data_IF_891496136131
#
_entry.id   IF_891496136131
#
_cell.length_a   1.000
_cell.length_b   1.000
_cell.length_c   1.000
_cell.angle_alpha   90.00
_cell.angle_beta   90.00
_cell.angle_gamma   90.00
#
_symmetry.space_group_name_H-M   'P 1'
#
loop_
_entity.id
_entity.type
_entity.pdbx_description
1 polymer ?
#
# COMPACT_ATOMS: atom_id res chain seq x y z
N UNK A 1 42.52 13.34 6.75
CA UNK A 1 41.63 13.32 8.21
C UNK A 1 40.60 12.13 8.24
N UNK A 2 40.95 11.03 9.14
CA UNK A 2 39.93 10.46 9.07
C UNK A 2 38.62 10.85 9.97
N UNK A 3 37.85 11.34 9.27
CA UNK A 3 36.20 11.96 9.78
C UNK A 3 35.80 10.72 9.79
N UNK A 4 34.90 10.18 11.31
CA UNK A 4 33.89 9.23 11.52
C UNK A 4 32.71 10.00 11.59
N UNK A 5 31.20 10.20 10.36
CA UNK A 5 30.48 10.54 10.91
C UNK A 5 29.15 9.78 11.22
N UNK A 6 28.46 10.05 12.33
CA UNK A 6 26.73 9.25 12.49
C UNK A 6 25.90 9.93 12.29
N UNK A 7 24.97 9.05 11.63
CA UNK A 7 24.14 9.29 11.18
C UNK A 7 23.02 8.90 11.60
N UNK A 8 21.99 9.59 12.01
CA UNK A 8 20.84 8.99 12.90
C UNK A 8 19.41 9.41 11.39
N UNK A 9 18.77 8.06 10.65
CA UNK A 9 17.44 7.89 9.93
C UNK A 9 16.85 7.21 10.09
N UNK A 10 15.73 7.46 9.90
CA UNK A 10 14.58 6.70 10.22
C UNK A 10 13.87 5.82 8.56
N UNK A 11 14.84 6.28 7.53
CA UNK A 11 14.60 5.95 5.93
C UNK A 11 15.59 4.92 5.89
N UNK A 12 15.23 3.61 5.16
CA UNK A 12 16.19 2.77 4.98
C UNK A 12 16.93 2.89 3.71
N UNK A 13 16.77 3.84 2.74
CA UNK A 13 17.66 4.22 2.00
C UNK A 13 18.73 5.13 2.36
N UNK A 14 18.75 5.80 3.38
CA UNK A 14 19.98 6.23 4.38
C UNK A 14 21.11 5.70 4.72
N UNK A 15 20.54 4.06 5.00
CA UNK A 15 21.65 3.06 5.40
C UNK A 15 22.84 2.82 4.73
N UNK A 16 22.38 3.11 3.13
CA UNK A 16 23.20 2.50 2.27
C UNK A 16 24.37 3.57 1.88
N UNK A 17 24.70 4.45 2.60
CA UNK A 17 25.63 5.58 2.16
C UNK A 17 26.53 5.27 3.47
N UNK A 18 26.13 4.35 4.46
CA UNK A 18 27.14 3.95 5.61
C UNK A 18 27.96 2.74 5.24
N UNK A 19 29.16 2.83 6.00
CA UNK A 19 29.79 1.69 6.41
C UNK A 19 29.30 0.54 7.16
N UNK A 20 28.70 0.85 8.35
CA UNK A 20 27.94 0.14 9.59
C UNK A 20 27.06 0.85 9.86
N UNK A 21 25.86 -0.11 9.55
CA UNK A 21 24.56 0.32 9.79
C UNK A 21 24.22 0.15 11.14
N UNK A 22 23.24 0.45 11.84
CA UNK A 22 22.75 0.04 13.36
C UNK A 22 21.47 0.04 13.61
N UNK A 23 20.78 -0.78 14.01
CA UNK A 23 19.28 -0.38 14.11
C UNK A 23 18.59 -0.14 15.66
N UNK A 24 18.90 1.35 16.30
CA UNK A 24 18.05 1.12 17.41
C UNK A 24 16.80 0.91 17.56
N UNK A 25 16.57 0.13 18.66
CA UNK A 25 14.96 0.11 19.01
C UNK A 25 14.79 -0.07 20.50
N UNK A 26 13.13 0.17 21.37
CA UNK A 26 13.52 0.56 22.31
C UNK A 26 14.42 -0.36 23.35
N UNK A 27 14.33 -1.10 23.36
CA UNK A 27 15.28 -2.89 24.01
C UNK A 27 16.61 -3.07 23.95
N UNK A 28 16.74 -2.62 22.32
CA UNK A 28 18.01 -3.35 21.74
C UNK A 28 18.89 -1.98 21.27
N UNK A 29 19.97 -2.63 20.33
CA UNK A 29 20.97 -2.00 19.65
C UNK A 29 21.62 -3.16 19.22
N UNK A 30 21.58 -2.93 18.04
CA UNK A 30 21.84 -4.30 16.90
C UNK A 30 22.23 -3.77 15.77
N UNK A 31 23.58 -4.64 15.02
CA UNK A 31 23.86 -3.76 14.03
C UNK A 31 23.38 -4.80 12.88
N UNK A 32 22.76 -4.06 11.68
CA UNK A 32 22.22 -4.24 10.69
C UNK A 32 23.15 -4.76 9.51
N UNK A 33 23.06 -6.54 9.62
CA UNK A 33 23.86 -7.33 8.83
C UNK A 33 23.70 -6.92 7.36
N UNK A 34 22.27 -7.16 6.81
CA UNK A 34 21.94 -7.42 5.94
C UNK A 34 20.72 -5.87 5.78
N UNK A 35 20.50 -5.17 4.68
CA UNK A 35 19.09 -4.81 4.47
C UNK A 35 18.11 -5.25 4.31
N UNK A 36 16.98 -5.30 5.33
CA UNK A 36 16.28 -6.08 5.47
C UNK A 36 15.29 -6.66 3.88
N UNK A 37 15.19 -5.87 2.98
CA UNK A 37 15.04 -5.96 1.30
C UNK A 37 15.54 -6.80 0.42
N UNK A 38 16.92 -7.57 0.91
CA UNK A 38 17.33 -7.91 0.03
C UNK A 38 17.29 -9.31 -0.31
N UNK A 39 17.15 -9.89 1.01
CA UNK A 39 17.12 -11.49 1.25
C UNK A 39 15.73 -12.54 1.18
N UNK A 40 14.75 -11.65 0.43
CA UNK A 40 13.03 -11.93 0.20
C UNK A 40 13.08 -12.54 -1.14
N UNK A 41 13.57 -13.48 -1.11
CA UNK A 41 12.95 -14.53 -2.41
C UNK A 41 11.85 -14.85 -2.53
N UNK A 42 11.04 -14.66 -3.05
CA UNK A 42 9.83 -14.80 -3.05
C UNK A 42 9.24 -16.28 -4.35
N UNK A 43 8.76 -17.12 -4.13
CA UNK A 43 8.14 -18.19 -5.07
C UNK A 43 6.64 -17.84 -5.20
N UNK A 44 6.51 -16.14 -5.96
CA UNK A 44 4.71 -16.65 -6.59
C UNK A 44 4.05 -17.58 -6.99
N UNK A 45 3.41 -18.25 -6.00
CA UNK A 45 2.19 -18.97 -6.64
C UNK A 45 1.12 -18.25 -7.28
N UNK A 46 1.24 -17.71 -8.22
CA UNK A 46 0.04 -16.90 -8.96
C UNK A 46 -1.06 -17.67 -8.79
N UNK A 47 -2.42 -16.79 -8.12
CA UNK A 47 -4.05 -17.53 -8.74
C UNK A 47 -3.98 -17.20 -10.34
N UNK A 48 -4.91 -17.63 -10.89
CA UNK A 48 -4.61 -17.70 -12.30
C UNK A 48 -5.45 -16.59 -12.81
N UNK A 49 -5.94 -15.71 -12.30
CA UNK A 49 -6.11 -14.42 -12.68
C UNK A 49 -5.21 -13.27 -13.13
N UNK A 50 -5.38 -12.42 -13.68
CA UNK A 50 -4.71 -11.66 -14.54
C UNK A 50 -5.50 -10.09 -14.18
N UNK A 51 -4.72 -9.32 -13.20
CA UNK A 51 -5.09 -7.72 -13.45
C UNK A 51 -4.27 -6.93 -14.31
N UNK A 52 -5.73 -5.92 -14.76
CA UNK A 52 -5.72 -5.31 -15.88
C UNK A 52 -5.70 -3.65 -15.98
N UNK A 53 -5.18 -2.85 -15.84
CA UNK A 53 -5.61 -1.53 -15.96
C UNK A 53 -5.52 -0.71 -16.95
N UNK A 54 -6.42 -0.23 -17.70
CA UNK A 54 -6.52 0.58 -18.75
C UNK A 54 -7.13 1.89 -18.12
N UNK A 55 -5.87 2.89 -18.71
CA UNK A 55 -6.68 4.12 -18.67
C UNK A 55 -5.73 5.24 -19.97
N UNK A 56 -7.59 5.70 -20.66
CA UNK A 56 -7.78 5.98 -21.90
C UNK A 56 -7.91 7.59 -21.55
N UNK A 57 -6.94 8.25 -22.11
CA UNK A 57 -6.86 9.66 -22.16
C UNK A 57 -7.51 10.41 -21.42
N UNK A 58 -7.58 10.05 -20.33
CA UNK A 58 -8.39 10.82 -18.69
C UNK A 58 -7.69 12.45 -18.63
N UNK A 59 -8.86 13.50 -18.82
CA UNK A 59 -8.30 14.34 -17.85
C UNK A 59 -8.88 14.66 -16.12
N UNK A 60 -8.80 15.60 -15.39
CA UNK A 60 -9.84 15.48 -14.23
C UNK A 60 -9.14 17.24 -13.76
N UNK A 61 -9.95 17.80 -13.26
CA UNK A 61 -9.38 19.20 -12.82
C UNK A 61 -10.81 19.64 -11.18
N UNK A 62 -10.10 19.63 -10.03
CA UNK A 62 -11.10 20.14 -9.42
C UNK A 62 -11.98 21.05 -9.46
N UNK A 63 -12.76 21.27 -8.71
CA UNK A 63 -13.28 22.54 -9.21
C UNK A 63 -12.79 23.64 -8.84
N UNK A 64 -12.02 24.17 -7.40
CA UNK A 64 -11.55 25.21 -7.43
C UNK A 64 -10.08 25.22 -7.79
N UNK A 65 -10.08 24.65 -9.20
CA UNK A 65 -8.32 24.52 -9.64
C UNK A 65 -8.49 25.58 -10.73
N UNK A 66 -7.69 26.46 -11.15
CA UNK A 66 -7.18 26.60 -12.31
C UNK A 66 -6.68 26.10 -13.74
N UNK A 67 -5.77 24.78 -12.82
CA UNK A 67 -5.42 23.79 -14.31
C UNK A 67 -5.74 22.18 -13.60
N UNK A 68 -5.85 21.54 -14.41
CA UNK A 68 -6.08 20.29 -14.62
C UNK A 68 -4.94 19.45 -13.73
N UNK A 69 -5.37 18.63 -12.68
CA UNK A 69 -4.30 17.62 -12.38
C UNK A 69 -3.65 16.58 -13.31
N UNK A 70 -4.80 16.35 -13.69
CA UNK A 70 -4.79 15.07 -14.78
C UNK A 70 -4.79 15.52 -15.66
N UNK A 71 -3.94 15.44 -16.94
CA UNK A 71 -4.13 15.67 -18.14
C UNK A 71 -3.59 15.17 -19.55
N UNK A 72 -4.46 14.44 -19.85
CA UNK A 72 -4.35 13.45 -21.31
C UNK A 72 -3.91 12.62 -21.16
N UNK A 73 -3.84 11.79 -19.11
CA UNK A 73 -2.79 10.79 -19.35
C UNK A 73 -3.89 9.35 -19.45
N UNK A 74 -2.46 8.89 -20.28
CA UNK A 74 -3.17 7.18 -20.75
C UNK A 74 -2.04 6.37 -20.22
N UNK A 75 -2.53 5.12 -19.76
CA UNK A 75 -1.79 3.98 -19.64
C UNK A 75 -2.39 2.74 -19.89
N UNK A 76 -1.74 1.74 -20.26
CA UNK A 76 -1.82 0.00 -20.05
C UNK A 76 -1.18 -0.84 -19.51
N UNK A 77 -2.01 -1.30 -18.55
CA UNK A 77 -1.04 -2.65 -17.86
C UNK A 77 -2.20 -3.45 -17.66
N UNK A 78 -1.26 -4.58 -18.36
CA UNK A 78 -1.62 -5.89 -18.66
C UNK A 78 -0.97 -6.89 -17.75
N UNK A 79 -1.44 -8.23 -17.37
CA UNK A 79 -1.04 -9.56 -16.38
C UNK A 79 -0.71 -9.18 -14.92
N UNK A 80 -0.75 -7.60 -14.44
CA UNK A 80 -0.18 -7.54 -13.19
C UNK A 80 -1.01 -8.43 -11.55
N UNK A 81 0.56 -8.58 -11.05
CA UNK A 81 -0.04 -8.72 -10.11
C UNK A 81 -0.22 -7.74 -8.43
N UNK A 82 0.74 -6.85 -9.15
CA UNK A 82 0.55 -5.36 -8.32
C UNK A 82 1.34 -4.38 -9.24
N UNK A 83 0.56 -3.21 -9.09
CA UNK A 83 0.80 -2.31 -9.61
C UNK A 83 1.23 -1.00 -8.35
N UNK A 84 2.80 -0.43 -9.16
CA UNK A 84 2.97 0.83 -8.07
C UNK A 84 2.62 2.32 -8.92
N UNK A 85 2.65 2.87 -8.47
CA UNK A 85 2.20 4.34 -9.21
C UNK A 85 3.19 5.21 -8.21
N UNK A 86 4.15 5.91 -9.04
CA UNK A 86 5.00 6.57 -8.14
C UNK A 86 4.53 7.84 -9.18
N UNK A 87 5.48 9.04 -8.58
CA UNK A 87 5.74 10.73 -9.16
C UNK A 87 5.49 11.18 -7.65
N UNK A 88 6.22 12.35 -8.48
CA UNK A 88 6.53 13.56 -7.90
C UNK A 88 5.44 13.93 -6.50
N UNK A 89 5.10 14.47 -4.85
CA UNK A 89 3.73 15.13 -4.80
C UNK A 89 3.01 16.05 -5.27
N UNK A 90 1.90 15.69 -5.23
CA UNK A 90 0.80 16.97 -5.98
C UNK A 90 0.43 16.32 -7.74
N UNK A 91 1.14 15.34 -8.00
CA UNK A 91 1.00 14.75 -9.49
C UNK A 91 -0.31 14.02 -9.73
N UNK A 92 -1.66 13.90 -8.68
CA UNK A 92 -2.19 13.35 -8.90
C UNK A 92 -2.15 11.77 -8.72
N UNK A 93 -1.57 11.52 -7.81
CA UNK A 93 -1.45 9.84 -7.97
C UNK A 93 -2.88 9.52 -6.96
N UNK A 94 -3.28 10.08 -5.53
CA UNK A 94 -4.44 10.17 -4.56
C UNK A 94 -5.24 10.46 -5.77
N UNK A 95 -5.55 11.44 -6.62
CA UNK A 95 -6.53 11.85 -7.58
C UNK A 95 -6.83 10.65 -7.95
N UNK A 96 -6.08 9.78 -9.12
CA UNK A 96 -5.78 9.00 -10.03
C UNK A 96 -6.73 7.77 -9.07
N UNK A 97 -6.22 7.13 -7.91
CA UNK A 97 -6.32 6.72 -7.18
C UNK A 97 -8.30 6.24 -6.34
N UNK A 98 -8.67 7.46 -6.80
CA UNK A 98 -9.61 7.82 -6.86
C UNK A 98 -11.15 7.87 -7.68
N UNK A 99 -10.10 8.04 -8.73
CA UNK A 99 -10.88 7.91 -10.35
C UNK A 99 -10.84 6.57 -10.09
N UNK A 100 -10.05 5.79 -10.30
CA UNK A 100 -9.77 4.19 -10.25
C UNK A 100 -11.03 3.56 -9.45
N UNK A 101 -10.93 4.09 -8.04
CA UNK A 101 -12.42 3.78 -7.16
C UNK A 101 -13.99 4.31 -7.19
N UNK A 102 -13.90 5.18 -8.73
CA UNK A 102 -14.75 5.81 -8.51
C UNK A 102 -15.45 6.38 -7.76
N UNK A 103 -14.36 6.66 -6.68
CA UNK A 103 -14.76 7.94 -5.37
C UNK A 103 -14.73 9.48 -6.26
N UNK A 104 -14.09 9.40 -7.21
CA UNK A 104 -14.35 10.81 -8.08
C UNK A 104 -15.01 10.43 -9.24
N UNK A 105 -15.56 10.88 -10.26
CA UNK A 105 -16.05 10.92 -11.19
C UNK A 105 -15.15 11.64 -12.46
N UNK A 106 -15.17 10.62 -13.53
CA UNK A 106 -14.35 11.36 -14.88
C UNK A 106 -14.92 12.29 -15.27
N UNK A 107 -13.98 13.34 -15.57
CA UNK A 107 -14.35 14.67 -16.65
C UNK A 107 -14.38 14.35 -18.05
N UNK A 108 -13.18 13.36 -18.46
CA UNK A 108 -13.31 12.96 -19.59
C UNK A 108 -12.50 11.65 -19.98
N UNK A 109 -12.21 10.59 -21.05
CA UNK A 109 -11.74 9.86 -21.11
C UNK A 109 -11.96 8.51 -20.17
N UNK A 110 -11.15 7.19 -20.66
CA UNK A 110 -11.89 6.25 -19.85
C UNK A 110 -10.94 5.08 -18.77
N UNK A 111 -11.71 4.96 -17.33
CA UNK A 111 -10.55 4.19 -17.01
C UNK A 111 -11.18 2.63 -17.01
N UNK A 112 -10.75 1.57 -16.98
CA UNK A 112 -11.19 0.32 -16.87
C UNK A 112 -10.30 -0.62 -15.84
N UNK A 113 -10.49 -0.80 -14.59
CA UNK A 113 -9.81 -1.96 -14.07
C UNK A 113 -10.87 -3.50 -14.06
N UNK A 114 -9.87 -4.48 -14.64
CA UNK A 114 -10.61 -5.48 -14.50
C UNK A 114 -9.57 -7.01 -14.47
N UNK A 115 -9.98 -7.49 -14.06
CA UNK A 115 -9.60 -9.06 -13.76
C UNK A 115 -10.17 -10.45 -14.61
N UNK A 116 -9.36 -11.14 -15.27
CA UNK A 116 -9.99 -11.75 -16.60
C UNK A 116 -11.39 -11.09 -16.94
N UNK A 117 -11.02 -9.83 -17.50
CA UNK A 117 -12.52 -9.00 -17.76
C UNK A 117 -13.38 -8.86 -17.38
N UNK A 118 -13.20 -9.14 -15.64
CA UNK A 118 -15.00 -8.96 -14.96
C UNK A 118 -14.27 -7.67 -14.24
N UNK A 119 -15.23 -6.98 -13.56
CA UNK A 119 -14.83 -5.95 -12.68
C UNK A 119 -14.72 -6.48 -11.30
N UNK A 120 -13.86 -6.01 -10.60
CA UNK A 120 -13.35 -6.68 -9.54
C UNK A 120 -13.87 -5.51 -8.44
N UNK A 121 -13.74 -6.41 -7.42
CA UNK A 121 -14.34 -6.21 -6.05
C UNK A 121 -13.34 -4.96 -5.53
N UNK A 122 -13.15 -3.21 -5.10
CA UNK A 122 -11.79 -2.99 -4.84
C UNK A 122 -11.97 -2.07 -3.47
N UNK A 123 -10.96 -1.98 -2.74
CA UNK A 123 -11.30 -1.21 -1.45
C UNK A 123 -9.56 -0.56 -1.19
N UNK A 124 -9.66 0.39 -0.97
CA UNK A 124 -8.72 1.50 -0.59
C UNK A 124 -8.58 1.72 0.46
N UNK A 125 -7.49 1.86 1.05
CA UNK A 125 -6.93 2.63 2.17
C UNK A 125 -5.85 3.83 1.51
N UNK A 126 -7.30 5.31 2.16
CA UNK A 126 -6.69 6.87 2.14
C UNK A 126 -5.67 7.07 2.95
N UNK A 127 -4.25 7.96 2.15
CA UNK A 127 -3.54 8.48 2.83
C UNK A 127 -3.82 8.61 4.43
N UNK A 128 -5.01 9.13 4.72
CA UNK A 128 -5.56 9.25 6.18
C UNK A 128 -6.71 8.18 6.53
N UNK A 129 -6.13 7.28 7.14
CA UNK A 129 -6.89 5.83 7.67
C UNK A 129 -7.82 6.47 8.82
N UNK A 130 -7.77 7.00 9.41
CA UNK A 130 -8.32 7.97 10.54
C UNK A 130 -10.19 8.26 9.64
N UNK A 131 -9.82 8.82 8.62
CA UNK A 131 -11.24 9.17 7.47
C UNK A 131 -12.38 7.90 7.34
N UNK A 132 -11.51 6.86 7.02
CA UNK A 132 -12.55 5.71 6.73
C UNK A 132 -13.32 5.24 8.01
N UNK A 133 -12.67 5.58 9.26
CA UNK A 133 -13.35 4.84 10.23
C UNK A 133 -14.22 5.73 11.30
N UNK A 134 -13.72 7.38 10.66
CA UNK A 134 -14.30 8.57 11.49
C UNK A 134 -14.49 8.39 12.75
N UNK A 135 -15.01 9.23 13.95
CA UNK A 135 -15.51 8.74 15.10
C UNK A 135 -15.51 7.39 15.69
N UNK A 136 -15.78 6.65 15.17
CA UNK A 136 -15.75 5.52 14.88
C UNK A 136 -15.01 4.81 15.79
N UNK A 137 -15.36 3.52 16.80
CA UNK A 137 -14.22 2.22 16.80
C UNK A 137 -13.88 1.51 15.91
N UNK A 138 -12.83 0.94 15.80
CA UNK A 138 -12.51 -0.29 14.90
C UNK A 138 -13.33 -1.32 15.25
N UNK A 139 -13.85 -1.68 16.11
CA UNK A 139 -15.05 -2.83 16.76
C UNK A 139 -15.90 -2.96 15.87
N UNK A 140 -16.78 -1.53 15.52
CA UNK A 140 -17.71 -0.80 15.15
C UNK A 140 -17.31 -1.12 13.33
N UNK A 141 -16.37 -0.27 12.96
CA UNK A 141 -15.72 -0.63 11.78
C UNK A 141 -15.90 -2.25 11.08
N UNK A 142 -15.73 -2.83 11.99
CA UNK A 142 -15.69 -4.46 11.50
C UNK A 142 -17.00 -5.19 11.52
N UNK A 143 -17.70 -4.58 12.71
CA UNK A 143 -19.13 -4.81 12.65
C UNK A 143 -19.92 -4.50 11.54
N UNK A 144 -19.66 -3.36 10.86
CA UNK A 144 -19.78 -2.64 9.79
C UNK A 144 -19.79 -3.46 8.53
N UNK A 145 -18.45 -3.67 8.22
CA UNK A 145 -17.61 -4.64 7.34
C UNK A 145 -18.72 -6.27 7.40
N UNK A 146 -18.94 -6.94 8.70
CA UNK A 146 -19.93 -7.76 8.49
C UNK A 146 -21.06 -7.72 8.24
N UNK A 147 -21.69 -6.46 8.72
CA UNK A 147 -23.45 -6.25 8.19
C UNK A 147 -23.34 -6.06 6.98
N UNK A 148 -22.22 -5.73 5.89
CA UNK A 148 -22.26 -5.50 4.87
C UNK A 148 -21.29 -6.46 3.82
N UNK A 149 -21.75 -7.91 4.31
CA UNK A 149 -20.96 -9.21 3.71
C UNK A 149 -19.63 -9.21 3.04
N UNK A 150 -18.70 -7.95 4.09
CA UNK A 150 -17.43 -7.78 3.06
C UNK A 150 -16.18 -8.60 4.27
N UNK A 151 -16.92 -9.02 5.59
CA UNK A 151 -15.96 -9.68 5.91
C UNK A 151 -16.86 -11.03 6.72
N UNK A 152 -16.02 -12.27 6.67
CA UNK A 152 -16.45 -13.22 7.36
C UNK A 152 -16.45 -13.88 8.54
N UNK A 153 -17.54 -13.67 9.43
CA UNK A 153 -17.01 -13.56 11.01
C UNK A 153 -16.28 -14.85 11.51
N UNK A 154 -16.23 -15.94 10.26
CA UNK A 154 -15.29 -17.00 10.68
C UNK A 154 -13.79 -16.90 10.86
N UNK A 155 -13.94 -15.21 10.11
CA UNK A 155 -12.28 -14.80 9.33
C UNK A 155 -11.84 -14.12 10.87
N UNK A 156 -12.65 -13.46 11.56
CA UNK A 156 -11.96 -12.73 12.68
C UNK A 156 -11.09 -13.33 13.53
N UNK A 157 -11.15 -14.27 13.50
CA UNK A 157 -10.05 -15.16 15.17
C UNK A 157 -8.58 -14.98 14.33
N UNK A 158 -8.61 -14.94 13.00
CA UNK A 158 -7.85 -15.36 12.18
C UNK A 158 -6.82 -13.81 12.05
N UNK A 159 -8.10 -12.87 11.76
CA UNK A 159 -7.37 -11.35 11.96
C UNK A 159 -6.90 -11.01 12.66
N UNK A 160 -7.58 -10.83 14.15
CA UNK A 160 -6.69 -10.81 15.37
C UNK A 160 -5.62 -11.60 15.33
N UNK A 161 -5.09 -13.02 15.39
CA UNK A 161 -4.29 -13.55 15.21
C UNK A 161 -2.98 -12.49 14.58
N UNK A 162 -3.20 -12.14 13.22
CA UNK A 162 -2.38 -11.53 12.54
C UNK A 162 -1.88 -10.64 12.98
N UNK A 163 -3.58 -9.40 13.68
CA UNK A 163 -2.44 -8.45 14.35
C UNK A 163 -1.80 -8.20 15.19
N UNK A 164 -2.34 -9.19 16.26
CA UNK A 164 -1.50 -9.93 17.00
C UNK A 164 0.13 -10.29 16.92
N UNK A 165 0.28 -10.90 15.45
CA UNK A 165 1.48 -11.26 15.09
C UNK A 165 2.15 -10.23 14.50
N UNK A 166 1.22 -8.79 14.31
CA UNK A 166 2.19 -7.96 13.75
C UNK A 166 2.22 -6.52 14.65
N UNK A 167 2.35 -7.09 16.27
CA UNK A 167 2.61 -6.46 17.31
C UNK A 167 1.23 -5.35 17.73
N UNK A 168 -0.05 -5.48 17.14
CA UNK A 168 -0.65 -4.79 17.33
C UNK A 168 -1.97 -5.61 18.32
N UNK A 169 -2.15 -5.24 19.78
CA UNK A 169 -2.66 -5.79 20.68
C UNK A 169 -4.63 -5.08 20.32
N UNK A 170 -5.26 -5.78 19.86
CA UNK A 170 -6.80 -5.65 19.78
C UNK A 170 -7.30 -5.33 20.73
N UNK A 171 -7.22 -5.79 21.92
CA UNK A 171 -7.84 -5.81 22.88
C UNK A 171 -7.81 -4.27 23.29
N UNK A 172 -6.74 -3.99 22.81
CA UNK A 172 -6.18 -2.22 23.54
C UNK A 172 -6.90 -1.26 22.56
N UNK A 173 -6.81 -1.43 21.19
CA UNK A 173 -7.55 -0.58 20.27
C UNK A 173 -8.92 -0.53 19.83
N UNK A 174 -9.33 -2.06 20.48
CA UNK A 174 -10.80 -2.30 19.19
C UNK A 174 -11.91 -1.34 19.97
N UNK A 175 -11.65 -0.60 20.86
CA UNK A 175 -12.39 0.17 21.23
C UNK A 175 -11.90 2.01 21.07
N UNK A 176 -11.20 1.63 20.91
CA UNK A 176 -10.96 3.37 20.90
C UNK A 176 -11.16 3.58 19.70
N UNK A 177 -11.16 5.52 19.93
CA UNK A 177 -11.98 6.16 18.51
C UNK A 177 -10.59 6.14 17.29
N UNK A 178 -10.78 6.06 15.92
CA UNK A 178 -9.89 6.22 15.41
C UNK A 178 -8.55 6.90 15.76
N UNK A 179 -8.96 8.26 15.72
CA UNK A 179 -7.80 9.68 15.92
C UNK A 179 -7.29 9.38 17.71
N UNK A 180 -7.53 8.41 18.19
CA UNK A 180 -6.78 7.62 19.25
C UNK A 180 -5.74 7.13 19.35
N UNK A 181 -6.28 6.51 18.11
CA UNK A 181 -4.97 5.05 17.51
C UNK A 181 -3.46 5.65 17.11
N UNK A 182 -2.19 5.44 17.50
CA UNK A 182 -1.69 5.95 16.82
C UNK A 182 -1.05 5.59 15.45
N UNK A 183 -1.26 6.58 14.46
CA UNK A 183 -1.34 6.57 12.81
C UNK A 183 -0.64 5.32 12.23
N UNK A 184 0.54 4.82 12.38
CA UNK A 184 1.31 3.21 12.41
C UNK A 184 0.39 2.19 12.50
N UNK A 185 0.23 2.59 13.50
CA UNK A 185 -0.63 1.22 14.27
C UNK A 185 -2.17 0.63 13.44
N UNK A 186 -2.83 1.99 13.52
CA UNK A 186 -4.46 2.36 12.93
C UNK A 186 -3.97 1.68 11.23
N UNK A 187 -3.16 2.04 10.34
CA UNK A 187 -2.99 2.03 9.16
C UNK A 187 -2.53 0.30 8.85
N UNK A 188 -1.78 -0.01 9.99
CA UNK A 188 -1.72 -1.79 9.85
C UNK A 188 -2.76 -2.11 10.18
N UNK A 189 -3.47 -2.10 11.25
CA UNK A 189 -4.93 -2.75 11.38
C UNK A 189 -5.49 -2.33 10.35
N UNK A 190 -5.86 -1.12 9.64
CA UNK A 190 -6.81 -1.43 8.89
C UNK A 190 -6.23 -2.68 7.36
N UNK A 191 -5.49 -2.25 6.75
CA UNK A 191 -4.13 -3.20 6.19
C UNK A 191 -4.79 -4.17 6.22
N UNK A 192 -4.76 -4.70 7.27
CA UNK A 192 -4.81 -6.50 8.12
C UNK A 192 -6.07 -6.82 7.77
N UNK A 193 -7.16 -5.76 8.29
CA UNK A 193 -8.89 -6.49 7.99
C UNK A 193 -9.07 -6.38 7.04
N UNK A 194 -8.45 -5.33 6.28
CA UNK A 194 -9.48 -4.99 4.96
C UNK A 194 -8.89 -6.33 4.05
N UNK A 195 -7.48 -6.84 4.51
CA UNK A 195 -6.88 -8.11 3.34
C UNK A 195 -8.04 -9.42 3.77
N UNK A 196 -8.60 -9.36 4.84
CA UNK A 196 -9.22 -10.65 5.03
C UNK A 196 -10.91 -10.19 4.88
N UNK A 197 -11.23 -8.93 4.08
CA UNK A 197 -12.05 -9.21 3.40
C UNK A 197 -12.63 -9.41 2.10
N UNK A 198 -13.56 -9.43 1.55
CA UNK A 198 -14.27 -10.17 0.39
C UNK A 198 -13.99 -9.07 -0.33
N UNK A 199 -12.87 -8.43 -0.89
CA UNK A 199 -12.23 -7.41 -1.62
C UNK A 199 -10.94 -8.11 -3.12
N UNK A 200 -11.00 -7.79 -3.99
CA UNK A 200 -10.63 -8.95 -5.09
C UNK A 200 -8.90 -7.61 -5.19
N UNK A 201 -9.12 -6.44 -5.55
CA UNK A 201 -8.10 -5.09 -5.32
C UNK A 201 -7.96 -4.55 -3.79
N UNK A 202 -6.70 -4.57 -3.46
CA UNK A 202 -6.35 -3.60 -2.32
C UNK A 202 -5.92 -2.34 -2.93
N UNK A 203 -6.10 -1.04 -2.63
CA UNK A 203 -5.47 0.16 -3.48
C UNK A 203 -4.93 0.83 -2.16
N UNK A 204 -3.53 1.17 -1.83
CA UNK A 204 -3.37 1.76 -0.39
C UNK A 204 -1.98 2.56 -1.22
N UNK A 205 -2.83 3.96 -0.48
CA UNK A 205 -2.35 5.36 -0.65
C UNK A 205 -1.32 5.54 0.45
N UNK A 206 0.10 5.32 0.50
CA UNK A 206 0.98 6.08 1.36
C UNK A 206 1.27 5.11 1.98
N UNK A 207 1.12 3.94 2.03
CA UNK A 207 1.25 2.33 3.10
C UNK A 207 1.86 2.91 3.99
N UNK A 208 3.28 3.68 3.86
CA UNK A 208 4.36 3.37 4.72
C UNK A 208 4.48 4.86 5.80
N UNK A 209 3.71 5.72 5.06
CA UNK A 209 3.59 7.39 6.01
C UNK A 209 3.54 6.97 7.36
N UNK A 210 4.22 8.13 8.04
CA UNK A 210 4.58 8.11 9.36
C UNK A 210 4.86 6.54 10.26
N UNK A 211 5.71 5.46 9.33
CA UNK A 211 5.82 4.15 9.55
C UNK A 211 7.42 3.95 10.12
N UNK A 212 7.81 4.23 10.90
CA UNK A 212 9.37 3.64 11.25
C UNK A 212 9.99 2.51 10.75
N UNK A 213 11.39 2.03 10.61
CA UNK A 213 12.05 1.52 9.77
C UNK A 213 10.89 -0.28 10.14
N UNK A 214 11.39 -0.42 12.10
CA UNK A 214 10.00 -1.69 12.06
C UNK A 214 8.89 -1.92 11.54
N UNK A 215 8.05 -1.14 11.72
CA UNK A 215 6.35 -0.94 10.98
C UNK A 215 6.73 -1.03 9.35
N UNK A 216 7.76 -0.33 8.92
CA UNK A 216 7.89 -0.50 7.34
C UNK A 216 8.06 -1.93 7.29
N UNK A 217 8.80 -2.42 7.89
CA UNK A 217 9.23 -4.34 7.66
C UNK A 217 8.19 -5.08 7.90
N UNK A 218 7.67 -4.74 8.91
CA UNK A 218 6.11 -5.44 8.98
C UNK A 218 5.39 -5.51 8.29
N UNK A 219 4.78 -4.08 8.03
CA UNK A 219 4.05 -4.04 6.30
C UNK A 219 5.02 -5.02 5.57
N UNK A 220 5.77 -4.64 4.91
CA UNK A 220 7.03 -5.63 3.81
C UNK A 220 6.31 -6.93 3.48
N UNK A 221 7.14 -7.58 4.80
CA UNK A 221 6.35 -8.84 4.91
C UNK A 221 5.09 -8.75 4.78
N UNK A 222 4.04 -8.48 5.58
CA UNK A 222 2.71 -8.74 5.62
C UNK A 222 1.82 -8.99 3.70
N UNK A 223 2.69 -7.67 3.46
CA UNK A 223 2.11 -7.26 1.81
C UNK A 223 2.64 -8.47 1.27
N UNK A 224 3.48 -9.19 1.52
CA UNK A 224 4.15 -10.20 0.67
C UNK A 224 3.42 -11.39 0.66
N UNK A 225 2.85 -11.81 1.99
CA UNK A 225 1.61 -12.77 2.28
C UNK A 225 0.92 -12.83 1.77
N UNK A 226 0.27 -11.69 1.57
CA UNK A 226 -1.15 -11.09 0.92
C UNK A 226 -1.27 -11.54 -0.51
N UNK A 227 -0.43 -10.85 -1.41
CA UNK A 227 0.05 -10.73 -2.45
C UNK A 227 -0.67 -12.26 -3.38
N UNK A 228 -0.44 -13.15 -2.76
CA UNK A 228 -0.63 -14.63 -3.53
C UNK A 228 -1.92 -14.55 -3.80
N UNK A 229 -2.91 -14.24 -2.56
CA UNK A 229 -4.42 -14.05 -2.82
C UNK A 229 -5.13 -12.55 -2.85
N UNK A 230 -4.35 -11.66 -3.01
CA UNK A 230 -4.68 -9.99 -3.47
C UNK A 230 -4.43 -9.52 -4.61
N UNK A 231 -4.93 -8.82 -5.56
CA UNK A 231 -4.23 -7.97 -6.00
C UNK A 231 -3.63 -6.73 -5.15
N UNK A 232 -2.59 -5.76 -5.27
CA UNK A 232 -2.32 -4.69 -4.96
C UNK A 232 -2.58 -3.45 -6.01
N UNK A 233 -2.46 -2.51 -5.32
CA UNK A 233 -2.34 -1.21 -6.19
C UNK A 233 -1.68 -0.05 -4.62
N UNK A 234 -0.20 -0.26 -5.05
CA UNK A 234 0.63 0.51 -4.48
C UNK A 234 0.88 1.90 -4.54
N UNK A 235 0.21 3.37 -3.90
CA UNK A 235 0.95 4.56 -4.33
C UNK A 235 1.81 5.29 -3.45
N UNK A 236 3.02 5.67 -3.62
CA UNK A 236 3.91 5.99 -2.91
C UNK A 236 4.94 6.86 -3.48
N UNK A 237 5.37 7.67 -2.43
CA UNK A 237 6.88 8.18 -3.04
C UNK A 237 8.14 7.72 -2.48
N UNK A 238 7.95 6.65 -2.09
CA UNK A 238 9.39 5.67 -1.25
C UNK A 238 9.15 4.68 -2.67
N UNK A 239 9.83 4.70 -3.65
CA UNK A 239 10.08 4.15 -5.21
C UNK A 239 10.81 2.96 -4.38
N UNK A 240 11.55 2.49 -4.18
CA UNK A 240 12.08 1.30 -3.56
C UNK A 240 11.22 0.43 -2.68
N UNK A 241 10.22 0.99 -1.38
CA UNK A 241 9.25 -0.02 -1.33
C UNK A 241 8.25 -0.21 -2.43
N UNK A 242 7.81 0.49 -3.36
CA UNK A 242 7.15 0.24 -4.47
C UNK A 242 7.96 -0.66 -5.53
N UNK A 243 9.88 -0.98 -5.66
CA UNK A 243 10.09 -1.23 -6.37
C UNK A 243 9.99 -3.16 -5.61
N UNK A 244 9.97 -2.77 -4.38
CA UNK A 244 10.26 -4.32 -3.59
C UNK A 244 9.12 -5.10 -3.53
N UNK A 245 7.64 -4.44 -4.20
CA UNK A 245 6.40 -4.87 -3.71
C UNK A 245 5.48 -5.41 -5.13
N UNK A 246 6.25 -4.39 -6.25
CA UNK A 246 5.37 -4.42 -7.49
C UNK A 246 5.87 -4.86 -8.41
N UNK A 247 5.00 -5.49 -9.47
CA UNK A 247 5.72 -6.11 -10.89
C UNK A 247 5.49 -4.72 -11.81
N UNK A 248 4.71 -4.59 -11.85
CA UNK A 248 4.29 -3.42 -12.80
C UNK A 248 4.64 -1.67 -11.95
N UNK A 249 5.11 -1.14 -12.75
CA UNK A 249 5.46 0.29 -12.01
C UNK A 249 4.98 1.26 -13.07
N UNK A 250 3.85 2.04 -12.72
CA UNK A 250 3.24 3.37 -13.55
C UNK A 250 3.97 4.64 -12.89
N UNK A 251 4.70 5.32 -13.95
CA UNK A 251 5.40 6.64 -12.94
C UNK A 251 4.64 8.26 -14.25
N UNK A 252 4.15 8.18 -13.10
CA UNK A 252 3.16 9.86 -13.51
C UNK A 252 3.57 10.72 -14.01
N UNK A 253 5.51 11.00 -13.92
CA UNK A 253 5.70 11.83 -14.20
C UNK A 253 6.50 11.74 -15.35
N UNK A 254 6.32 11.05 -15.38
CA UNK A 254 7.35 10.52 -17.22
C UNK A 254 6.32 9.49 -18.03
N UNK A 255 5.07 9.26 -17.65
CA UNK A 255 4.13 8.88 -17.80
C UNK A 255 4.44 7.41 -18.74
N UNK A 256 4.96 6.39 -18.42
CA UNK A 256 5.59 5.58 -18.43
C UNK A 256 5.29 4.42 -17.89
N UNK A 257 4.92 2.97 -18.27
CA UNK A 257 4.76 1.66 -17.39
C UNK A 257 6.27 1.09 -17.70
N UNK A 258 6.59 0.90 -16.46
CA UNK A 258 7.86 -0.52 -16.07
C UNK A 258 7.34 -1.69 -15.72
N UNK A 259 7.93 -2.51 -16.38
CA UNK A 259 7.91 -3.63 -15.70
C UNK A 259 9.22 -4.32 -14.83
N UNK A 260 8.98 -4.50 -13.61
CA UNK A 260 10.65 -4.97 -12.39
C UNK A 260 10.52 -5.86 -12.48
N UNK A 261 12.06 -6.22 -13.30
CA UNK A 261 12.19 -8.01 -13.25
C UNK A 261 12.54 -8.35 -11.94
N UNK A 262 13.13 -7.49 -11.23
CA UNK A 262 13.37 -8.29 -9.56
C UNK A 262 12.67 -9.13 -9.14
N UNK A 263 11.21 -8.65 -9.44
CA UNK A 263 10.06 -9.12 -9.05
C UNK A 263 9.50 -10.77 -9.49
N UNK A 264 9.95 -10.27 -10.98
CA UNK A 264 9.00 -11.27 -12.06
C UNK A 264 10.60 -12.72 -12.04
N UNK A 265 11.80 -12.12 -11.98
CA UNK A 265 12.91 -13.30 -11.73
C UNK A 265 12.55 -14.58 -10.45
N UNK A 266 11.83 -14.02 -9.65
CA UNK A 266 11.43 -14.81 -8.78
C UNK A 266 9.57 -15.50 -8.56
N UNK A 267 9.28 -15.37 -9.71
CA UNK A 267 8.18 -15.99 -10.11
C UNK A 267 8.36 -17.28 -10.58
#
# INVERSE_FOLDING_TARGET
SNCTVIWFTSDYNDLTFGDISWMLSLSDFSKISSLPFEDLSYNYNHPSGRLRLMIDNISFAYDDSDSPVINNWSCNINHARSIGLIGENGKGKTTLSQLITKILSLQSGSINLSIDSKNPSVAMLDQFPERMIGPESLENFISELISNEKLNPHLMKMCINKLKSSQINWDIIKNESAINIPWSTLRMAIIIILSYCNYDVLILDEPTFGMGIKQKLLLSKFLKEIIPNKYLILISHDVYFIESHCDHIYDLDQQVVSLNDRVLINA
#
